data_IF_901367033200
#
_entry.id   IF_901367033200
#
_cell.length_a   1.000
_cell.length_b   1.000
_cell.length_c   1.000
_cell.angle_alpha   90.00
_cell.angle_beta   90.00
_cell.angle_gamma   90.00
#
_symmetry.space_group_name_H-M   'P 1'
#
loop_
_entity.id
_entity.type
_entity.pdbx_description
1 polymer ?
#
# COMPACT_ATOMS: atom_id res chain seq x y z
N UNK A 1 40.69 -8.83 16.47
CA UNK A 1 39.88 -9.71 16.67
C UNK A 1 38.35 -9.56 15.46
N UNK A 2 38.64 -10.83 14.50
CA UNK A 2 37.38 -10.25 13.24
C UNK A 2 36.19 -11.08 14.00
N UNK A 3 35.53 -10.33 13.89
CA UNK A 3 33.77 -10.91 14.87
C UNK A 3 33.37 -11.21 13.23
N UNK A 4 33.23 -12.48 12.98
CA UNK A 4 32.58 -13.11 12.05
C UNK A 4 30.88 -12.61 12.24
N UNK A 5 30.39 -11.51 11.45
CA UNK A 5 29.12 -11.11 11.57
C UNK A 5 28.11 -12.65 10.75
N UNK A 6 27.85 -13.22 11.56
CA UNK A 6 26.87 -14.65 11.24
C UNK A 6 25.76 -13.31 10.09
N UNK A 7 25.52 -14.29 9.03
CA UNK A 7 24.29 -13.92 8.16
C UNK A 7 22.94 -14.09 9.00
N UNK A 8 22.42 -13.04 9.37
CA UNK A 8 21.28 -12.42 9.94
C UNK A 8 20.35 -13.58 9.11
N UNK A 9 19.63 -14.21 9.83
CA UNK A 9 18.47 -15.54 9.40
C UNK A 9 17.42 -14.34 9.23
N UNK A 10 16.48 -15.04 7.76
CA UNK A 10 14.87 -14.21 8.14
C UNK A 10 14.42 -14.78 8.54
N UNK A 11 13.14 -14.03 8.88
CA UNK A 11 12.74 -14.46 9.97
C UNK A 11 10.94 -14.05 9.78
N UNK A 12 10.07 -15.24 10.37
CA UNK A 12 8.93 -14.91 9.91
C UNK A 12 8.17 -14.74 11.35
N UNK A 13 7.44 -13.56 10.88
CA UNK A 13 6.62 -13.16 12.10
C UNK A 13 5.28 -13.48 11.91
N UNK A 14 4.45 -13.95 13.06
CA UNK A 14 3.07 -14.46 13.26
C UNK A 14 2.61 -13.24 13.50
N UNK A 15 1.58 -12.53 12.78
CA UNK A 15 0.97 -11.28 12.87
C UNK A 15 -0.07 -11.56 13.65
N UNK A 16 -0.31 -10.96 15.05
CA UNK A 16 -1.08 -11.44 16.07
C UNK A 16 -0.52 -12.28 17.02
N UNK A 17 0.00 -12.82 16.93
CA UNK A 17 0.79 -13.85 17.58
C UNK A 17 -0.08 -15.52 17.43
N UNK A 18 -0.84 -15.36 18.52
CA UNK A 18 -2.06 -16.45 18.75
C UNK A 18 -3.24 -16.08 18.53
N UNK A 19 -3.34 -14.74 18.40
CA UNK A 19 -5.02 -14.29 18.22
C UNK A 19 -5.24 -13.96 16.97
N UNK A 20 -4.08 -13.73 15.73
CA UNK A 20 -4.28 -13.96 14.56
C UNK A 20 -4.60 -12.80 13.57
N UNK A 21 -4.80 -12.77 12.59
CA UNK A 21 -5.61 -11.95 11.43
C UNK A 21 -6.73 -11.59 11.68
N UNK A 22 -7.51 -11.03 12.60
CA UNK A 22 -9.23 -10.73 12.88
C UNK A 22 -9.27 -9.05 13.24
N UNK A 23 -10.13 -8.38 13.19
CA UNK A 23 -10.46 -7.12 13.78
C UNK A 23 -10.66 -7.54 15.38
N UNK A 24 -11.16 -6.48 15.67
CA UNK A 24 -11.68 -6.28 17.32
C UNK A 24 -12.79 -6.04 17.62
N UNK A 25 -13.66 -6.62 16.30
CA UNK A 25 -15.24 -6.82 16.85
C UNK A 25 -15.26 -8.75 17.00
N UNK A 26 -14.61 -9.17 16.05
CA UNK A 26 -14.20 -10.43 16.35
C UNK A 26 -13.52 -11.29 17.28
N UNK A 27 -12.09 -10.34 17.78
CA UNK A 27 -11.30 -10.30 18.44
C UNK A 27 -10.66 -9.44 19.08
N UNK A 28 -11.41 -9.16 20.81
CA UNK A 28 -11.20 -7.83 21.47
C UNK A 28 -9.81 -7.38 21.44
N UNK A 29 -9.21 -8.20 21.80
CA UNK A 29 -7.80 -8.49 22.98
C UNK A 29 -6.71 -8.37 21.17
N UNK A 30 -6.88 -8.43 20.45
CA UNK A 30 -6.05 -8.08 19.09
C UNK A 30 -5.22 -6.26 19.27
N UNK A 31 -4.24 -6.44 19.41
CA UNK A 31 -3.51 -4.66 19.26
C UNK A 31 -2.50 -4.79 18.37
N UNK A 32 -2.26 -4.82 16.91
CA UNK A 32 -1.41 -4.62 16.07
C UNK A 32 -0.20 -3.75 16.29
N UNK A 33 -0.33 -2.98 16.65
CA UNK A 33 0.47 -1.40 16.54
C UNK A 33 1.44 -2.05 18.33
N UNK A 34 0.85 -2.61 18.91
CA UNK A 34 1.32 -3.60 20.20
C UNK A 34 2.46 -4.41 19.55
N UNK A 35 1.47 -5.26 18.67
CA UNK A 35 2.24 -6.62 18.01
C UNK A 35 3.55 -6.07 17.26
N UNK A 36 3.55 -4.63 16.60
CA UNK A 36 4.38 -4.37 15.21
C UNK A 36 5.61 -4.09 16.55
N UNK A 37 5.25 -3.36 17.93
CA UNK A 37 6.00 -2.73 19.28
C UNK A 37 7.46 -3.54 19.26
N UNK A 38 8.41 -3.60 19.09
CA UNK A 38 9.79 -3.87 19.46
C UNK A 38 10.82 -4.83 18.60
N UNK A 39 9.77 -5.05 17.16
CA UNK A 39 9.84 -6.02 16.30
C UNK A 39 11.02 -5.09 14.95
N UNK A 40 11.85 -5.52 14.42
CA UNK A 40 12.35 -4.99 13.47
C UNK A 40 12.39 -6.09 11.99
N UNK A 41 11.67 -5.05 11.54
CA UNK A 41 11.30 -6.16 9.70
C UNK A 41 12.53 -5.75 8.75
N UNK A 42 12.94 -6.56 8.02
CA UNK A 42 14.04 -6.61 7.19
C UNK A 42 13.53 -7.29 5.98
N UNK A 43 14.02 -6.69 4.61
CA UNK A 43 13.82 -7.54 3.37
C UNK A 43 14.31 -8.99 3.64
N UNK A 44 13.33 -9.76 2.57
CA UNK A 44 13.08 -11.22 3.06
C UNK A 44 12.86 -12.05 4.25
N UNK A 45 12.34 -11.37 5.09
CA UNK A 45 11.35 -11.78 6.10
C UNK A 45 10.14 -11.57 5.63
N UNK A 46 9.35 -12.80 6.15
CA UNK A 46 7.80 -12.89 5.61
C UNK A 46 6.90 -12.47 6.97
N UNK A 47 5.82 -12.07 6.98
CA UNK A 47 4.57 -11.53 7.69
C UNK A 47 4.02 -13.22 7.58
N UNK A 48 3.26 -14.21 8.26
CA UNK A 48 2.80 -15.02 8.33
C UNK A 48 0.87 -14.78 8.71
N UNK A 49 -0.07 -14.51 8.43
CA UNK A 49 -1.12 -14.25 8.57
C UNK A 49 -1.89 -15.51 8.78
N UNK A 50 -2.75 -15.64 9.44
CA UNK A 50 -3.79 -16.68 10.23
C UNK A 50 -4.93 -16.69 10.47
N UNK A 51 -5.43 -16.56 9.63
CA UNK A 51 -6.90 -15.70 8.79
C UNK A 51 -8.00 -17.00 8.84
N UNK A 52 -9.12 -16.37 8.43
CA UNK A 52 -10.11 -17.36 7.44
C UNK A 52 -10.29 -16.70 6.10
N UNK A 53 -10.94 -17.03 5.39
CA UNK A 53 -11.12 -16.66 4.27
C UNK A 53 -12.25 -15.45 3.89
N UNK A 54 -12.82 -15.27 5.32
CA UNK A 54 -13.85 -14.05 5.23
C UNK A 54 -12.63 -12.76 5.34
N UNK A 55 -11.75 -12.15 5.31
CA UNK A 55 -11.00 -11.53 5.75
C UNK A 55 -9.45 -11.44 4.33
N UNK A 56 -9.57 -10.34 4.12
CA UNK A 56 -8.48 -10.07 2.87
C UNK A 56 -7.24 -9.60 4.06
N UNK A 57 -6.11 -10.08 3.16
CA UNK A 57 -4.71 -9.46 3.07
C UNK A 57 -4.04 -8.30 2.21
N UNK A 58 -4.48 -7.16 2.10
CA UNK A 58 -4.10 -5.93 1.57
C UNK A 58 -2.38 -5.51 1.89
N UNK A 59 -1.99 -5.63 0.98
CA UNK A 59 -0.76 -5.04 1.12
C UNK A 59 -0.59 -3.55 0.24
N UNK A 60 -0.19 -2.66 1.02
CA UNK A 60 -0.07 -1.23 0.00
C UNK A 60 1.50 -0.42 0.76
N UNK A 61 2.21 0.14 -0.47
CA UNK A 61 2.93 1.57 -0.05
C UNK A 61 2.51 2.44 0.26
N UNK A 62 1.06 2.67 -0.30
CA UNK A 62 0.14 4.08 -0.56
C UNK A 62 -0.43 4.31 1.29
N UNK A 63 0.27 5.36 1.71
CA UNK A 63 -0.49 5.46 3.06
C UNK A 63 -2.42 6.38 2.99
N UNK A 64 -2.14 6.81 1.96
CA UNK A 64 -3.78 7.26 1.66
C UNK A 64 -4.54 6.18 1.22
N UNK A 65 -4.55 5.03 0.81
CA UNK A 65 -5.19 3.69 0.43
C UNK A 65 -5.18 3.22 1.46
N UNK A 66 -4.57 3.02 2.14
CA UNK A 66 -4.34 2.52 4.00
C UNK A 66 -5.34 3.31 5.07
N UNK A 67 -5.09 4.70 5.01
CA UNK A 67 -6.15 5.47 6.03
C UNK A 67 -7.29 5.70 5.01
N UNK A 68 -8.04 5.43 4.13
CA UNK A 68 -9.19 5.29 3.98
C UNK A 68 -9.52 3.82 3.74
N UNK A 69 -8.66 2.94 4.17
CA UNK A 69 -9.42 1.02 4.09
C UNK A 69 -9.86 1.00 3.12
N UNK A 70 -9.66 1.70 1.78
CA UNK A 70 -10.10 1.67 0.41
C UNK A 70 -8.71 1.05 -0.37
N UNK A 71 -9.60 -0.12 -1.59
CA UNK A 71 -7.98 -0.57 -2.22
C UNK A 71 -8.58 -0.29 -3.51
N UNK A 72 -10.10 -0.17 -4.10
CA UNK A 72 -10.62 -0.50 -5.47
C UNK A 72 -10.13 0.67 -6.19
N UNK A 73 -9.76 1.79 -6.03
CA UNK A 73 -8.59 2.85 -6.64
C UNK A 73 -7.37 2.50 -6.49
N UNK A 74 -7.01 1.42 -5.88
CA UNK A 74 -5.08 1.13 -6.01
C UNK A 74 -4.61 1.17 -7.01
N UNK A 75 -3.06 1.57 -7.27
CA UNK A 75 -2.59 1.68 -8.27
C UNK A 75 -1.46 0.28 -7.96
N UNK A 76 -0.45 0.34 -8.59
CA UNK A 76 0.32 -0.80 -8.98
C UNK A 76 1.13 -1.02 -7.52
N UNK A 77 1.05 -0.57 -6.85
CA UNK A 77 1.75 0.00 -5.37
C UNK A 77 0.72 -0.85 -4.00
N UNK A 78 -0.47 -1.73 -4.76
CA UNK A 78 -1.32 -2.54 -3.74
C UNK A 78 -1.34 -3.70 -4.57
N UNK A 79 -1.12 -4.81 -3.27
CA UNK A 79 -1.03 -6.33 -3.53
C UNK A 79 -2.61 -6.57 -2.45
N UNK A 80 -3.13 -7.38 -3.05
CA UNK A 80 -4.55 -8.49 -2.39
C UNK A 80 -3.03 -9.88 -2.20
N UNK A 81 -3.07 -10.57 -1.02
CA UNK A 81 -2.66 -11.49 -0.74
C UNK A 81 -3.49 -12.95 -0.80
N UNK A 82 -3.62 -13.86 -1.27
CA UNK A 82 -4.47 -15.35 -1.01
C UNK A 82 -3.85 -16.17 -1.44
N UNK A 83 -4.24 -17.20 -0.51
CA UNK A 83 -3.58 -18.81 -0.79
C UNK A 83 -4.80 -20.26 -1.10
N UNK A 84 -6.15 -18.98 -1.20
CA UNK A 84 -7.61 -19.78 -1.11
C UNK A 84 -8.34 -19.02 -2.26
N UNK A 85 -9.39 -19.43 -2.81
CA UNK A 85 -10.03 -18.84 -3.94
C UNK A 85 -10.74 -17.91 -2.98
N UNK A 86 -10.62 -16.81 -2.95
CA UNK A 86 -12.07 -15.60 -2.35
C UNK A 86 -13.45 -15.98 -2.08
N UNK A 87 -13.88 -16.45 -0.57
CA UNK A 87 -14.94 -17.00 -0.45
C UNK A 87 -15.05 -16.40 0.51
N UNK A 88 -16.69 -15.98 1.25
CA UNK A 88 -17.55 -15.14 2.46
C UNK A 88 -17.67 -16.44 3.34
N UNK A 89 -16.35 -17.09 4.19
CA UNK A 89 -16.70 -18.40 5.09
C UNK A 89 -15.68 -18.35 6.04
N UNK A 90 -15.63 -18.90 7.18
CA UNK A 90 -14.91 -19.12 8.22
C UNK A 90 -13.52 -20.12 8.83
N UNK A 91 -13.40 -20.80 6.92
CA UNK A 91 -12.47 -21.87 6.56
C UNK A 91 -11.00 -21.26 6.65
N UNK A 92 -10.36 -21.92 8.01
CA UNK A 92 -9.09 -21.45 8.50
C UNK A 92 -8.09 -21.34 6.80
N UNK A 93 -7.02 -20.18 6.83
CA UNK A 93 -6.33 -20.36 6.01
C UNK A 93 -5.00 -19.50 6.79
N UNK A 94 -4.05 -19.67 5.80
CA UNK A 94 -2.39 -19.20 5.74
C UNK A 94 -2.04 -18.37 4.91
N UNK A 95 -1.98 -17.15 4.72
CA UNK A 95 -1.37 -16.62 4.00
C UNK A 95 0.41 -15.60 4.48
N UNK A 96 0.85 -15.83 3.65
CA UNK A 96 2.77 -15.79 3.62
C UNK A 96 3.28 -14.51 2.75
N UNK A 97 3.22 -13.36 3.70
CA UNK A 97 3.80 -12.33 2.43
C UNK A 97 5.27 -11.74 2.87
N UNK A 98 5.83 -11.70 1.62
CA UNK A 98 7.49 -11.44 1.96
C UNK A 98 7.42 -10.15 1.79
N UNK A 99 8.79 -9.77 2.41
CA UNK A 99 8.92 -8.17 2.43
C UNK A 99 9.55 -8.10 1.71
N UNK A 100 9.50 -7.21 0.64
CA UNK A 100 10.64 -7.31 -0.67
C UNK A 100 10.88 -5.83 -1.09
N UNK A 101 10.31 -5.10 -0.46
CA UNK A 101 10.51 -3.58 -0.74
C UNK A 101 11.10 -2.61 0.99
N UNK A 102 12.10 -2.05 0.77
CA UNK A 102 12.45 -0.92 1.81
C UNK A 102 11.48 0.44 2.03
N UNK A 103 10.98 0.75 3.27
CA UNK A 103 10.48 1.41 3.85
C UNK A 103 8.99 1.57 4.70
N UNK A 104 8.28 2.42 4.16
CA UNK A 104 7.31 2.16 5.13
C UNK A 104 6.03 1.31 4.42
N UNK A 105 5.42 0.39 4.97
CA UNK A 105 4.66 -1.17 4.41
C UNK A 105 3.54 -0.99 5.28
N UNK A 106 2.04 -0.80 4.09
CA UNK A 106 0.86 -0.64 5.57
C UNK A 106 0.55 -2.27 4.80
N UNK A 107 -0.89 -2.89 6.05
CA UNK A 107 -1.64 -3.87 5.79
C UNK A 107 -2.75 -3.71 6.69
N UNK A 108 -3.55 -4.33 5.63
CA UNK A 108 -5.15 -3.83 6.21
C UNK A 108 -5.88 -4.72 5.80
N UNK A 109 -6.89 -5.16 6.30
CA UNK A 109 -8.40 -5.98 5.03
C UNK A 109 -9.07 -4.93 4.72
N UNK A 110 -9.56 -5.58 3.26
CA UNK A 110 -10.16 -4.55 2.96
C UNK A 110 -11.86 -4.78 2.77
N UNK A 111 -11.67 -6.06 3.11
CA UNK A 111 -13.34 -7.10 3.31
C UNK A 111 -14.23 -5.91 3.49
N UNK A 112 -15.66 -5.92 3.43
CA UNK A 112 -16.78 -5.47 3.85
C UNK A 112 -17.10 -3.94 3.74
N UNK A 113 -16.07 -3.40 2.14
CA UNK A 113 -15.51 -1.86 2.02
C UNK A 113 -15.08 -1.46 3.08
N UNK A 114 -14.25 -2.34 3.61
CA UNK A 114 -12.92 -1.26 4.92
C UNK A 114 -13.38 -1.80 6.07
N UNK A 115 -14.71 -2.19 6.48
CA UNK A 115 -15.11 -1.95 7.61
C UNK A 115 -14.09 -2.63 8.73
N UNK A 116 -13.70 -3.78 8.39
CA UNK A 116 -12.69 -5.03 9.68
C UNK A 116 -11.50 -4.07 9.44
N UNK A 117 -11.13 -3.34 8.43
CA UNK A 117 -9.73 -2.21 8.57
C UNK A 117 -10.00 -1.11 9.62
N UNK A 118 -11.50 -0.58 9.66
CA UNK A 118 -11.62 0.88 10.56
C UNK A 118 -11.76 0.13 12.00
N UNK A 119 -12.17 -1.69 11.84
CA UNK A 119 -12.57 -1.70 13.51
C UNK A 119 -11.13 -2.63 13.84
N UNK A 120 -9.91 -2.19 13.03
CA UNK A 120 -8.54 -1.78 13.96
C UNK A 120 -7.62 -3.42 13.06
N UNK A 121 -8.27 -4.11 12.14
CA UNK A 121 -7.64 -5.21 11.40
C UNK A 121 -6.99 -4.03 10.45
N UNK A 122 -5.71 -4.00 10.91
CA UNK A 122 -4.55 -2.83 10.21
C UNK A 122 -3.52 -2.44 10.97
N UNK A 123 -2.06 -2.55 10.32
CA UNK A 123 -1.22 -2.01 10.66
C UNK A 123 0.03 -1.51 9.98
N UNK A 124 1.12 -0.62 10.55
CA UNK A 124 2.43 -0.28 9.47
C UNK A 124 3.34 -1.04 9.98
N UNK A 125 4.37 -1.10 9.06
CA UNK A 125 5.82 -1.22 9.55
C UNK A 125 6.69 -0.68 8.68
N UNK A 126 7.89 -0.77 9.15
CA UNK A 126 9.43 -0.07 8.61
C UNK A 126 9.96 -0.99 8.01
N UNK A 127 10.29 -1.30 6.62
CA UNK A 127 11.33 -2.38 6.68
C UNK A 127 12.49 -1.85 6.33
N UNK A 128 13.21 -2.46 7.01
CA UNK A 128 14.68 -1.85 6.38
C UNK A 128 15.67 -2.51 5.55
N UNK A 129 16.84 -2.37 5.50
CA UNK A 129 17.71 -3.57 4.33
C UNK A 129 17.86 -4.66 4.76
N UNK A 130 18.27 -4.83 5.78
CA UNK A 130 18.92 -6.14 6.79
C UNK A 130 20.01 -6.28 6.02
N UNK A 131 19.97 -7.95 5.80
CA UNK A 131 20.70 -9.22 5.05
C UNK A 131 20.75 -8.71 3.93
N UNK A 132 19.56 -7.87 2.92
CA UNK A 132 18.88 -7.74 1.38
C UNK A 132 17.95 -9.07 1.05
N UNK A 133 17.63 -9.08 -0.08
CA UNK A 133 16.58 -9.91 -0.34
C UNK A 133 17.64 -11.42 -0.67
N UNK A 134 17.20 -12.59 -0.52
CA UNK A 134 17.91 -13.99 -0.34
C UNK A 134 17.71 -14.09 -2.29
N UNK A 135 18.68 -14.70 -3.05
CA UNK A 135 18.49 -15.19 -4.11
C UNK A 135 17.11 -15.35 -4.71
N UNK A 136 16.14 -16.52 -4.29
CA UNK A 136 15.20 -16.79 -4.81
C UNK A 136 14.33 -15.90 -4.70
N UNK A 137 13.91 -14.80 -3.87
CA UNK A 137 13.17 -13.55 -3.50
C UNK A 137 13.48 -12.76 -4.37
N UNK A 138 15.19 -12.10 -4.68
CA UNK A 138 15.44 -11.24 -5.70
C UNK A 138 14.96 -11.67 -7.36
N UNK A 139 15.21 -12.81 -7.35
CA UNK A 139 14.93 -13.61 -8.56
C UNK A 139 13.31 -13.09 -9.20
N UNK A 140 12.52 -13.44 -8.22
CA UNK A 140 10.89 -13.45 -8.14
C UNK A 140 10.71 -12.07 -8.66
N UNK A 141 11.28 -11.45 -7.66
CA UNK A 141 10.56 -9.30 -7.72
C UNK A 141 11.65 -8.91 -8.87
N UNK A 142 12.71 -9.15 -9.38
CA UNK A 142 13.17 -8.59 -10.71
C UNK A 142 12.20 -8.96 -12.00
N UNK A 143 11.44 -10.35 -11.84
CA UNK A 143 10.83 -10.93 -12.88
C UNK A 143 9.85 -9.86 -12.83
N UNK A 144 8.88 -9.84 -12.01
CA UNK A 144 7.76 -9.07 -11.57
C UNK A 144 7.79 -7.68 -12.06
N UNK A 145 8.53 -6.97 -11.77
CA UNK A 145 8.48 -5.97 -12.73
C UNK A 145 9.16 -4.79 -11.63
N UNK A 146 9.72 -4.82 -10.64
CA UNK A 146 10.50 -4.02 -9.53
C UNK A 146 11.97 -3.68 -10.04
N UNK A 147 11.44 -2.98 -11.47
CA UNK A 147 12.62 -1.94 -11.71
C UNK A 147 13.31 -0.50 -11.08
N UNK A 148 14.00 -0.88 -9.97
CA UNK A 148 14.68 0.81 -9.87
C UNK A 148 16.48 0.33 -9.56
N UNK A 149 17.05 1.26 -10.51
CA UNK A 149 18.63 1.14 -10.09
C UNK A 149 18.84 2.43 -9.70
N UNK A 150 19.01 1.39 -7.84
CA UNK A 150 19.96 2.26 -6.90
C UNK A 150 21.27 3.01 -7.76
N UNK A 151 21.48 3.84 -6.96
CA UNK A 151 23.22 4.62 -7.53
C UNK A 151 24.24 3.10 -7.39
N UNK A 152 24.54 2.97 -8.38
CA UNK A 152 25.86 2.39 -8.04
C UNK A 152 27.03 3.52 -7.88
N UNK A 153 27.69 3.52 -6.69
CA UNK A 153 28.72 5.04 -6.26
C UNK A 153 29.94 3.68 -6.58
N UNK A 154 30.68 3.69 -7.54
CA UNK A 154 32.43 3.42 -7.34
C UNK A 154 32.81 4.29 -8.70
N UNK A 155 33.66 4.92 -8.11
CA UNK A 155 35.08 5.69 -8.95
C UNK A 155 35.94 5.30 -9.65
N UNK A 156 36.71 5.85 -10.94
CA UNK A 156 38.23 5.81 -11.20
C UNK A 156 38.36 4.74 -12.41
N UNK A 157 39.01 5.28 -13.28
CA UNK A 157 39.83 4.26 -13.93
C UNK A 157 39.13 4.14 -15.48
N UNK A 158 39.93 5.62 -16.42
CA UNK A 158 40.88 5.30 -17.18
C UNK A 158 40.97 5.26 -18.39
N UNK A 159 40.90 6.13 -19.84
CA UNK A 159 41.30 6.29 -21.03
C UNK A 159 40.67 5.02 -22.19
N UNK A 160 39.85 6.32 -22.79
CA UNK A 160 40.14 6.07 -24.39
C UNK A 160 38.96 5.30 -25.42
N UNK A 161 38.73 6.52 -26.03
CA UNK A 161 38.76 6.45 -27.55
C UNK A 161 37.29 5.71 -28.39
N UNK A 162 36.84 7.02 -28.83
CA UNK A 162 35.84 7.54 -30.49
C UNK A 162 34.15 7.03 -29.72
N UNK A 163 33.29 8.40 -29.84
CA UNK A 163 32.81 8.40 -30.07
C UNK A 163 32.29 8.88 -31.85
N UNK A 164 31.28 8.64 -32.34
CA UNK A 164 31.11 9.55 -33.85
C UNK A 164 29.80 10.65 -33.40
N UNK A 165 30.63 12.07 -33.90
CA UNK A 165 29.71 13.19 -33.55
C UNK A 165 28.39 13.30 -34.03
N UNK A 166 27.22 13.64 -33.64
CA UNK A 166 26.19 13.41 -34.27
C UNK A 166 26.06 15.24 -33.73
N UNK A 167 26.18 16.17 -34.95
CA UNK A 167 25.79 17.35 -35.52
C UNK A 167 24.18 17.70 -35.52
N UNK A 168 23.63 18.22 -34.18
CA UNK A 168 22.52 19.32 -34.19
C UNK A 168 22.37 20.43 -34.49
N UNK A 169 21.62 20.60 -35.34
CA UNK A 169 21.58 22.55 -35.86
C UNK A 169 20.99 23.32 -34.44
N UNK A 170 21.03 23.98 -34.43
CA UNK A 170 20.35 24.97 -33.69
C UNK A 170 19.66 25.81 -34.22
N UNK A 171 18.38 25.70 -34.20
CA UNK A 171 17.31 26.49 -35.03
C UNK A 171 16.01 26.92 -34.54
N UNK A 172 15.93 26.97 -32.54
CA UNK A 172 14.53 27.33 -32.54
C UNK A 172 14.11 29.07 -32.50
N UNK A 173 13.59 29.60 -32.69
CA UNK A 173 13.03 30.98 -32.88
C UNK A 173 12.54 31.16 -32.05
N UNK A 174 12.61 32.13 -31.73
CA UNK A 174 12.10 33.35 -30.42
C UNK A 174 10.99 34.16 -30.50
N UNK A 175 9.68 33.35 -29.69
CA UNK A 175 8.81 34.82 -29.62
C UNK A 175 8.86 35.82 -28.94
N UNK A 176 8.77 37.16 -29.46
CA UNK A 176 9.20 38.53 -29.21
C UNK A 176 7.55 38.99 -28.62
N UNK A 177 7.92 39.79 -27.48
CA UNK A 177 7.02 40.43 -26.52
C UNK A 177 7.09 41.65 -27.42
N UNK A 178 5.75 42.16 -27.51
CA UNK A 178 5.43 43.63 -28.00
C UNK A 178 3.67 43.94 -27.83
N UNK A 179 3.31 44.43 -26.35
CA UNK A 179 2.56 45.73 -26.10
C UNK A 179 1.02 45.99 -26.72
N UNK A 180 0.46 46.03 -25.72
CA UNK A 180 -0.70 47.08 -25.60
C UNK A 180 -1.94 46.39 -26.25
N UNK A 181 -2.89 46.16 -25.31
CA UNK A 181 -3.81 47.12 -24.69
C UNK A 181 -5.01 46.68 -23.70
N UNK A 182 -5.82 47.40 -23.06
CA UNK A 182 -6.81 47.89 -22.13
C UNK A 182 -6.89 46.75 -21.07
N UNK A 183 -6.99 47.19 -19.55
CA UNK A 183 -8.04 46.54 -18.47
C UNK A 183 -9.59 47.60 -19.06
N UNK A 184 -10.19 46.39 -18.73
CA UNK A 184 -11.36 46.58 -18.33
C UNK A 184 -12.11 45.84 -17.60
N UNK A 185 -12.42 46.17 -16.43
CA UNK A 185 -13.29 45.27 -15.05
C UNK A 185 -14.87 45.62 -15.86
N UNK A 186 -15.64 44.52 -15.18
CA UNK A 186 -17.15 44.22 -15.12
C UNK A 186 -17.35 43.53 -14.47
N UNK A 187 -18.23 43.60 -13.12
CA UNK A 187 -18.34 42.49 -12.06
C UNK A 187 -19.63 41.75 -12.40
N UNK A 188 -20.53 40.88 -12.36
CA UNK A 188 -21.66 40.31 -11.76
C UNK A 188 -21.65 39.26 -11.14
N UNK A 189 -22.52 39.13 -9.34
CA UNK A 189 -23.08 38.37 -9.06
C UNK A 189 -24.50 38.26 -9.88
N UNK A 190 -25.00 37.09 -9.97
CA UNK A 190 -26.36 36.85 -9.93
C UNK A 190 -26.93 35.71 -8.55
N UNK A 191 -27.90 36.28 -8.04
CA UNK A 191 -28.34 35.72 -6.92
C UNK A 191 -29.53 35.89 -7.35
N UNK A 192 -30.48 34.53 -6.50
CA UNK A 192 -32.33 34.18 -7.13
C UNK A 192 -31.86 32.68 -7.64
N UNK A 193 -32.73 31.95 -6.46
CA UNK A 193 -33.79 32.04 -5.56
C UNK A 193 -35.11 31.48 -5.77
N UNK A 194 -35.48 30.71 -5.06
CA UNK A 194 -37.37 29.83 -4.72
C UNK A 194 -37.10 28.53 -4.96
N UNK A 195 -37.72 27.41 -4.38
CA UNK A 195 -38.51 27.12 -3.65
C UNK A 195 -39.12 26.61 -3.69
N UNK A 196 -39.49 25.71 -2.80
CA UNK A 196 -41.00 24.09 -2.46
C UNK A 196 -40.23 23.23 -2.23
N UNK A 197 -40.22 22.70 -0.56
CA UNK A 197 -41.43 22.03 -0.05
C UNK A 197 -41.81 20.59 -0.59
N UNK A 198 -41.33 20.05 0.70
CA UNK A 198 -42.42 18.82 0.61
C UNK A 198 -41.36 17.36 1.02
N UNK A 199 -41.67 16.83 2.27
CA UNK A 199 -40.79 15.66 2.41
C UNK A 199 -41.65 14.37 2.39
N UNK A 200 -41.36 13.45 1.26
CA UNK A 200 -41.95 12.03 1.07
C UNK A 200 -41.26 11.29 1.90
N UNK A 201 -41.77 10.74 2.95
CA UNK A 201 -41.36 9.31 3.95
C UNK A 201 -40.87 8.56 2.78
N UNK A 202 -40.03 7.70 3.22
CA UNK A 202 -39.88 6.69 2.87
C UNK A 202 -39.92 5.67 4.85
N UNK A 203 -41.15 4.81 4.72
CA UNK A 203 -41.71 4.19 5.78
C UNK A 203 -40.81 2.85 5.58
N UNK A 204 -40.21 2.89 7.06
CA UNK A 204 -39.07 1.64 7.01
C UNK A 204 -40.16 0.90 7.64
N UNK A 205 -40.58 -0.61 7.00
CA UNK A 205 -41.09 -1.51 8.21
C UNK A 205 -40.10 -2.05 8.47
N UNK A 206 -40.57 -2.22 10.20
CA UNK A 206 -39.86 -3.10 11.10
C UNK A 206 -40.39 -4.46 10.92
N UNK A 207 -39.55 -5.33 10.50
CA UNK A 207 -39.75 -6.74 10.77
C UNK A 207 -38.67 -7.46 11.51
N UNK A 208 -38.92 -7.66 12.77
CA UNK A 208 -38.28 -9.15 13.30
C UNK A 208 -38.61 -10.00 13.16
N UNK A 209 -37.47 -10.98 12.65
CA UNK A 209 -37.59 -12.61 13.15
C UNK A 209 -36.68 -13.37 13.52
N UNK A 210 -36.60 -13.86 14.54
CA UNK A 210 -36.31 -15.17 15.66
C UNK A 210 -36.34 -16.27 15.00
N UNK A 211 -35.79 -17.15 15.07
CA UNK A 211 -35.30 -18.24 14.56
C UNK A 211 -33.63 -18.40 15.21
N UNK A 212 -33.16 -19.50 15.61
CA UNK A 212 -33.36 -20.04 16.70
C UNK A 212 -33.83 -22.06 15.99
N UNK A 213 -33.02 -22.30 15.67
CA UNK A 213 -32.42 -23.79 16.14
C UNK A 213 -30.84 -23.80 16.00
#
# INVERSE_FOLDING_TARGET
MFTISGAEAYKNYTVGDKLGWFDDLQTPEINYQKWVDGKNFSLGDFLIFNTDKNHSVIQTYNQTTYKLCDYYDATDDTTEWSTAQPAVDNTAVTVAVPLLKEGTTYFFSGNYDGEQCQHGQHFEIDVSHGAGLPPDLKSQYSSGGGDSPGPSASTSGADDQSTPDTVIPSNFDKPTDNGNAKEASTSAAVVGGGGGLGPMGVVVVVGWAWMVW
#
